data_IF_164983527920
#
_entry.id   IF_164983527920
#
_cell.length_a   1.000
_cell.length_b   1.000
_cell.length_c   1.000
_cell.angle_alpha   90.00
_cell.angle_beta   90.00
_cell.angle_gamma   90.00
#
_symmetry.space_group_name_H-M   'P 1'
#
loop_
_entity.id
_entity.type
_entity.pdbx_description
1 polymer ?
2 non-polymer ?
3 water ?
#
# COMPACT_ATOMS: atom_id res chain seq x y z
N UNK A 1 -4.62 5.69 3.25
CA UNK A 1 -6.00 5.52 3.83
C UNK A 1 -6.11 6.15 5.22
N UNK A 2 -4.99 6.24 5.96
CA UNK A 2 -4.91 6.68 7.37
C UNK A 2 -3.50 7.17 7.72
N UNK A 3 -3.22 7.59 8.97
CA UNK A 3 -1.98 8.32 9.26
C UNK A 3 -0.69 7.47 9.19
N UNK A 4 -0.82 6.14 9.21
CA UNK A 4 0.30 5.21 8.94
C UNK A 4 0.79 5.38 7.53
N UNK A 5 -0.15 5.35 6.60
CA UNK A 5 0.11 5.42 5.13
C UNK A 5 0.56 6.84 4.78
N UNK A 6 0.06 7.85 5.51
CA UNK A 6 0.39 9.29 5.27
C UNK A 6 1.89 9.54 5.54
N UNK A 7 2.40 9.06 6.66
CA UNK A 7 3.84 9.18 7.00
C UNK A 7 4.65 8.37 5.98
N UNK A 8 4.24 7.13 5.69
CA UNK A 8 4.94 6.27 4.71
C UNK A 8 5.04 6.99 3.35
N UNK A 9 3.91 7.51 2.85
CA UNK A 9 3.85 8.21 1.55
C UNK A 9 4.88 9.37 1.54
N UNK A 10 4.92 10.15 2.62
CA UNK A 10 5.79 11.36 2.71
C UNK A 10 7.27 10.92 2.62
N UNK A 11 7.63 9.80 3.24
CA UNK A 11 9.03 9.27 3.15
C UNK A 11 9.27 8.81 1.72
N UNK A 12 8.34 8.05 1.10
CA UNK A 12 8.57 7.47 -0.26
C UNK A 12 8.70 8.58 -1.31
N UNK A 13 7.88 9.62 -1.23
CA UNK A 13 7.82 10.67 -2.28
C UNK A 13 9.12 11.49 -2.28
N UNK A 14 9.81 11.65 -1.15
CA UNK A 14 10.98 12.54 -1.09
C UNK A 14 12.30 11.81 -0.78
N UNK A 15 12.26 10.64 -0.15
CA UNK A 15 13.50 10.05 0.41
C UNK A 15 13.78 8.67 -0.19
N UNK A 16 13.25 8.35 -1.38
CA UNK A 16 13.57 7.04 -2.01
C UNK A 16 13.95 7.26 -3.46
N UNK A 17 14.80 6.37 -3.95
CA UNK A 17 15.22 6.29 -5.37
C UNK A 17 15.15 4.81 -5.73
N UNK A 18 15.11 4.49 -7.01
CA UNK A 18 15.25 3.10 -7.50
C UNK A 18 16.73 2.88 -7.76
N UNK A 19 17.37 1.97 -7.01
CA UNK A 19 18.78 1.55 -7.20
C UNK A 19 18.82 0.24 -7.96
N UNK A 20 19.69 0.15 -8.96
CA UNK A 20 19.90 -1.08 -9.76
C UNK A 20 21.39 -1.46 -9.70
N UNK A 21 21.67 -2.66 -9.19
CA UNK A 21 23.02 -3.28 -9.19
C UNK A 21 22.95 -4.48 -10.12
N UNK A 22 24.04 -5.26 -10.20
CA UNK A 22 24.10 -6.52 -10.98
C UNK A 22 23.21 -7.58 -10.32
N UNK A 23 22.79 -7.39 -9.07
CA UNK A 23 21.90 -8.34 -8.36
C UNK A 23 20.42 -7.93 -8.46
N UNK A 24 20.06 -6.84 -9.13
CA UNK A 24 18.65 -6.49 -9.29
C UNK A 24 18.32 -5.04 -9.00
N UNK A 25 17.02 -4.75 -8.98
CA UNK A 25 16.41 -3.44 -8.67
C UNK A 25 15.99 -3.46 -7.19
N UNK A 26 16.28 -2.40 -6.43
CA UNK A 26 15.98 -2.25 -4.98
C UNK A 26 15.35 -0.88 -4.70
N UNK A 27 14.42 -0.83 -3.77
CA UNK A 27 14.07 0.43 -3.07
C UNK A 27 15.32 0.83 -2.28
N UNK A 28 15.74 2.08 -2.42
CA UNK A 28 16.89 2.66 -1.69
C UNK A 28 16.39 3.87 -0.91
N UNK A 29 16.58 3.86 0.40
CA UNK A 29 16.19 4.99 1.28
C UNK A 29 17.36 5.99 1.37
N UNK A 30 17.11 7.24 0.97
CA UNK A 30 18.01 8.39 1.20
C UNK A 30 17.83 8.89 2.63
N UNK A 31 18.93 9.17 3.35
CA UNK A 31 18.83 9.50 4.81
C UNK A 31 19.14 10.99 5.04
N UNK A 32 20.24 11.45 4.48
CA UNK A 32 20.71 12.86 4.54
C UNK A 32 21.79 13.06 3.48
N UNK A 33 21.94 14.32 3.03
CA UNK A 33 22.99 14.74 2.05
C UNK A 33 22.96 13.75 0.87
N UNK A 34 24.05 13.00 0.63
CA UNK A 34 24.14 12.09 -0.54
C UNK A 34 24.24 10.67 -0.01
N UNK A 35 23.81 10.47 1.23
CA UNK A 35 23.97 9.18 1.97
C UNK A 35 22.63 8.44 1.94
N UNK A 36 22.67 7.19 1.48
CA UNK A 36 21.52 6.27 1.41
C UNK A 36 21.89 4.89 2.00
N UNK A 37 20.89 4.04 2.14
CA UNK A 37 21.07 2.65 2.61
C UNK A 37 20.42 1.68 1.60
N UNK A 38 20.98 0.47 1.57
CA UNK A 38 20.47 -0.63 0.71
C UNK A 38 20.85 -1.95 1.39
N UNK A 39 20.11 -3.05 1.19
CA UNK A 39 20.55 -4.33 1.75
C UNK A 39 21.93 -4.72 1.17
N UNK A 40 22.79 -5.24 2.05
CA UNK A 40 24.18 -5.65 1.71
C UNK A 40 24.17 -6.66 0.56
N UNK A 41 23.17 -7.55 0.50
CA UNK A 41 23.06 -8.55 -0.60
C UNK A 41 22.82 -7.91 -1.99
N UNK A 42 22.55 -6.60 -2.10
CA UNK A 42 22.57 -5.87 -3.40
C UNK A 42 23.97 -5.82 -4.01
N UNK A 43 25.00 -6.08 -3.22
CA UNK A 43 26.43 -6.10 -3.65
C UNK A 43 26.77 -4.84 -4.43
N UNK A 44 26.73 -3.69 -3.75
CA UNK A 44 27.02 -2.38 -4.39
C UNK A 44 28.48 -2.36 -4.83
N UNK A 45 28.76 -1.90 -6.06
CA UNK A 45 30.14 -1.79 -6.59
C UNK A 45 30.55 -0.35 -6.72
N UNK A 46 31.45 -0.04 -7.68
CA UNK A 46 32.02 1.30 -7.94
C UNK A 46 30.97 2.18 -8.63
N UNK A 47 30.06 1.55 -9.35
CA UNK A 47 29.02 2.23 -10.17
C UNK A 47 27.68 1.59 -9.84
N UNK A 48 26.65 2.41 -9.68
CA UNK A 48 25.25 1.96 -9.43
C UNK A 48 24.36 2.77 -10.37
N UNK A 49 23.18 2.27 -10.71
CA UNK A 49 22.14 3.04 -11.43
C UNK A 49 21.14 3.57 -10.40
N UNK A 50 20.84 4.87 -10.46
CA UNK A 50 19.90 5.60 -9.57
C UNK A 50 18.87 6.21 -10.52
N UNK A 51 17.63 5.72 -10.45
CA UNK A 51 16.52 6.15 -11.34
C UNK A 51 16.98 6.05 -12.78
N UNK A 52 17.70 4.95 -13.12
CA UNK A 52 18.19 4.56 -14.47
C UNK A 52 19.31 5.49 -14.97
N UNK A 53 20.01 6.17 -14.09
CA UNK A 53 21.16 7.04 -14.47
C UNK A 53 22.42 6.49 -13.82
N UNK A 54 23.48 6.33 -14.60
CA UNK A 54 24.82 5.85 -14.15
C UNK A 54 25.38 6.80 -13.09
N UNK A 55 25.69 6.29 -11.89
CA UNK A 55 26.11 7.09 -10.70
C UNK A 55 27.36 6.45 -10.08
N UNK A 56 28.45 7.22 -9.95
CA UNK A 56 29.65 6.79 -9.21
C UNK A 56 29.31 6.67 -7.73
N UNK A 57 29.79 5.59 -7.11
CA UNK A 57 29.69 5.36 -5.65
C UNK A 57 30.98 5.93 -5.03
N UNK A 58 30.86 6.95 -4.20
CA UNK A 58 32.03 7.61 -3.54
C UNK A 58 32.49 6.77 -2.35
N UNK A 59 31.58 6.09 -1.66
CA UNK A 59 31.90 5.17 -0.55
C UNK A 59 30.74 4.20 -0.33
N UNK A 60 31.07 2.99 0.13
CA UNK A 60 30.09 1.96 0.49
C UNK A 60 30.59 1.14 1.68
N UNK A 61 29.83 1.07 2.76
CA UNK A 61 30.25 0.36 3.99
C UNK A 61 29.16 -0.64 4.40
N UNK A 62 29.51 -1.93 4.39
CA UNK A 62 28.65 -3.02 4.83
C UNK A 62 28.77 -3.09 6.36
N UNK A 63 27.73 -2.70 7.08
CA UNK A 63 27.79 -2.55 8.56
C UNK A 63 27.81 -3.91 9.23
N UNK A 64 28.58 -4.03 10.31
CA UNK A 64 28.61 -5.20 11.22
C UNK A 64 28.54 -4.70 12.66
N UNK A 65 27.98 -5.48 13.58
CA UNK A 65 27.99 -5.06 14.99
C UNK A 65 29.37 -5.33 15.59
N UNK A 66 29.54 -4.97 16.86
CA UNK A 66 30.87 -4.98 17.53
C UNK A 66 31.29 -6.42 17.82
N UNK A 67 30.40 -7.42 17.63
CA UNK A 67 30.73 -8.88 17.65
C UNK A 67 31.17 -9.38 16.27
N UNK A 68 31.35 -8.48 15.28
CA UNK A 68 31.67 -8.81 13.87
C UNK A 68 30.55 -9.73 13.34
N UNK A 69 29.28 -9.41 13.61
CA UNK A 69 28.09 -10.06 12.98
C UNK A 69 27.45 -9.12 11.95
N UNK A 70 27.16 -9.65 10.76
CA UNK A 70 26.43 -8.97 9.67
C UNK A 70 25.20 -8.23 10.23
N UNK A 71 24.96 -6.99 9.77
CA UNK A 71 23.69 -6.29 10.07
C UNK A 71 22.82 -6.17 8.80
N UNK A 72 23.40 -6.50 7.64
CA UNK A 72 22.71 -6.54 6.31
C UNK A 72 22.33 -5.13 5.84
N UNK A 73 22.95 -4.08 6.40
CA UNK A 73 22.78 -2.67 5.92
C UNK A 73 24.10 -2.27 5.28
N UNK A 74 24.03 -1.77 4.03
CA UNK A 74 25.15 -1.04 3.38
C UNK A 74 24.79 0.45 3.34
N UNK A 75 25.69 1.29 3.83
CA UNK A 75 25.56 2.77 3.76
C UNK A 75 26.35 3.12 2.52
N UNK A 76 25.71 3.87 1.65
CA UNK A 76 26.29 4.26 0.34
C UNK A 76 26.31 5.78 0.30
N UNK A 77 27.43 6.36 -0.12
CA UNK A 77 27.51 7.79 -0.49
C UNK A 77 27.57 7.87 -2.02
N UNK A 78 26.61 8.57 -2.63
CA UNK A 78 26.38 8.65 -4.09
C UNK A 78 26.99 9.95 -4.65
N UNK A 79 27.65 9.87 -5.80
CA UNK A 79 28.14 11.07 -6.51
C UNK A 79 26.97 11.67 -7.27
N UNK A 80 26.03 12.20 -6.52
CA UNK A 80 24.76 12.74 -7.06
C UNK A 80 24.76 14.27 -6.92
N UNK A 81 24.02 14.98 -7.77
CA UNK A 81 24.04 16.45 -7.86
C UNK A 81 23.01 17.08 -6.94
N UNK A 82 22.33 16.28 -6.11
CA UNK A 82 21.18 16.72 -5.31
C UNK A 82 21.29 16.01 -3.96
N UNK A 83 20.90 16.67 -2.88
CA UNK A 83 20.91 16.08 -1.53
C UNK A 83 19.51 15.55 -1.22
N UNK A 84 19.41 14.54 -0.36
CA UNK A 84 18.14 14.09 0.27
C UNK A 84 17.75 15.06 1.38
N UNK A 85 16.44 15.30 1.51
CA UNK A 85 15.86 15.79 2.76
C UNK A 85 16.49 15.03 3.93
N UNK A 86 16.93 15.73 4.98
CA UNK A 86 17.51 15.11 6.20
C UNK A 86 16.39 14.48 7.04
N UNK A 87 16.32 13.15 7.12
CA UNK A 87 15.27 12.45 7.93
C UNK A 87 15.88 11.76 9.16
N UNK A 88 17.08 12.14 9.58
CA UNK A 88 17.76 11.43 10.72
C UNK A 88 16.96 11.59 12.01
N UNK A 89 16.18 12.67 12.18
CA UNK A 89 15.38 12.87 13.40
C UNK A 89 14.18 11.90 13.45
N UNK A 90 13.88 11.17 12.39
CA UNK A 90 12.81 10.14 12.39
C UNK A 90 13.39 8.76 12.73
N UNK A 91 14.70 8.63 12.93
CA UNK A 91 15.32 7.30 13.24
C UNK A 91 15.26 7.01 14.72
N UNK A 92 14.94 5.77 15.12
CA UNK A 92 14.95 5.36 16.52
C UNK A 92 16.39 5.39 17.04
N UNK A 93 16.53 5.59 18.34
CA UNK A 93 17.83 5.59 19.05
C UNK A 93 18.20 4.19 19.56
N UNK A 94 17.20 3.39 19.94
CA UNK A 94 17.38 2.08 20.62
C UNK A 94 16.64 0.96 19.87
N UNK A 95 17.07 -0.29 20.07
CA UNK A 95 16.42 -1.50 19.53
C UNK A 95 15.03 -1.59 20.19
N UNK A 96 13.96 -1.86 19.46
CA UNK A 96 12.62 -1.83 20.07
C UNK A 96 11.65 -2.66 19.24
N UNK A 97 10.49 -2.94 19.84
CA UNK A 97 9.29 -3.53 19.19
C UNK A 97 8.35 -2.38 18.82
N UNK A 98 7.42 -2.59 17.90
CA UNK A 98 6.55 -1.51 17.35
C UNK A 98 5.16 -2.07 17.07
N UNK A 99 4.13 -1.22 17.17
CA UNK A 99 2.79 -1.54 16.64
C UNK A 99 2.65 -0.96 15.23
N UNK A 100 1.75 -1.55 14.45
CA UNK A 100 1.11 -0.90 13.29
C UNK A 100 2.20 -0.28 12.41
N UNK A 101 2.96 -1.12 11.72
CA UNK A 101 4.00 -0.67 10.75
C UNK A 101 3.47 -0.83 9.33
N UNK A 102 4.03 -0.04 8.42
CA UNK A 102 3.80 -0.09 6.94
C UNK A 102 5.15 -0.40 6.29
N UNK A 103 5.14 -1.26 5.29
CA UNK A 103 6.31 -1.56 4.42
C UNK A 103 5.98 -0.95 3.08
N UNK A 104 6.83 -0.04 2.60
CA UNK A 104 6.62 0.72 1.34
C UNK A 104 7.72 0.40 0.32
N UNK A 105 7.30 0.12 -0.92
CA UNK A 105 8.21 -0.32 -2.02
C UNK A 105 7.94 0.56 -3.22
N UNK A 106 9.00 0.96 -3.92
CA UNK A 106 8.87 1.66 -5.21
C UNK A 106 9.94 1.13 -6.17
N UNK A 107 9.51 0.30 -7.12
CA UNK A 107 10.37 -0.25 -8.20
C UNK A 107 9.57 -0.21 -9.50
N UNK A 108 10.23 -0.49 -10.64
CA UNK A 108 9.59 -0.81 -11.96
C UNK A 108 8.46 -1.83 -11.80
N UNK A 109 8.74 -2.92 -11.08
CA UNK A 109 7.82 -4.08 -10.86
C UNK A 109 6.67 -3.69 -9.93
N UNK A 110 6.97 -2.95 -8.84
CA UNK A 110 6.02 -2.61 -7.75
C UNK A 110 6.06 -1.09 -7.49
N UNK A 111 5.49 -0.24 -8.38
CA UNK A 111 5.40 1.20 -8.13
C UNK A 111 4.34 1.52 -7.07
N UNK A 112 4.63 2.49 -6.19
CA UNK A 112 3.68 3.03 -5.19
C UNK A 112 3.00 1.91 -4.41
N UNK A 113 3.75 0.92 -3.94
CA UNK A 113 3.22 -0.21 -3.14
C UNK A 113 3.37 0.08 -1.63
N UNK A 114 2.27 -0.06 -0.88
CA UNK A 114 2.20 0.14 0.58
C UNK A 114 1.54 -1.08 1.18
N UNK A 115 2.19 -1.75 2.13
CA UNK A 115 1.64 -2.98 2.78
C UNK A 115 1.52 -2.73 4.28
N UNK A 116 0.32 -2.79 4.86
CA UNK A 116 0.18 -2.77 6.33
C UNK A 116 0.64 -4.11 6.90
N UNK A 117 1.77 -4.15 7.61
CA UNK A 117 2.36 -5.44 8.08
C UNK A 117 2.00 -5.65 9.54
N UNK A 118 1.44 -4.65 10.22
CA UNK A 118 1.00 -4.78 11.62
C UNK A 118 2.17 -4.78 12.60
N UNK A 119 2.11 -5.65 13.59
CA UNK A 119 3.00 -5.59 14.77
C UNK A 119 4.43 -6.02 14.39
N UNK A 120 5.43 -5.30 14.87
CA UNK A 120 6.86 -5.62 14.59
C UNK A 120 7.55 -6.08 15.87
N UNK A 121 8.17 -7.26 15.83
CA UNK A 121 8.96 -7.86 16.92
C UNK A 121 10.46 -7.56 16.74
N UNK A 122 11.13 -7.15 17.82
CA UNK A 122 12.60 -7.20 17.92
C UNK A 122 12.98 -8.69 17.99
N UNK A 123 13.26 -9.29 16.84
CA UNK A 123 13.55 -10.74 16.71
C UNK A 123 14.97 -11.00 17.21
N UNK A 124 15.89 -10.11 16.85
CA UNK A 124 17.33 -10.28 17.17
C UNK A 124 18.07 -11.10 16.15
N UNK A 125 18.43 -12.33 16.54
CA UNK A 125 19.29 -13.21 15.69
C UNK A 125 18.43 -13.89 14.62
N UNK A 126 18.94 -13.92 13.39
CA UNK A 126 18.33 -14.71 12.29
C UNK A 126 19.44 -15.27 11.43
N UNK A 127 19.33 -16.54 11.04
CA UNK A 127 20.19 -17.09 9.96
C UNK A 127 19.56 -16.69 8.62
N UNK A 128 19.99 -15.58 8.04
CA UNK A 128 19.36 -14.95 6.85
C UNK A 128 20.09 -15.44 5.60
N UNK A 129 19.48 -16.31 4.78
CA UNK A 129 20.18 -16.91 3.61
C UNK A 129 21.51 -17.59 4.00
N UNK A 130 21.60 -18.17 5.20
CA UNK A 130 22.82 -18.87 5.68
C UNK A 130 23.82 -17.96 6.40
N UNK A 131 23.57 -16.65 6.49
CA UNK A 131 24.46 -15.68 7.15
C UNK A 131 23.89 -15.32 8.53
N UNK A 132 24.58 -15.61 9.67
CA UNK A 132 24.13 -15.11 10.97
C UNK A 132 24.02 -13.58 10.93
N UNK A 133 22.87 -13.04 11.32
CA UNK A 133 22.54 -11.60 11.21
C UNK A 133 21.92 -11.14 12.55
N UNK A 134 22.24 -9.93 13.01
CA UNK A 134 21.69 -9.34 14.26
C UNK A 134 20.78 -8.16 13.93
N UNK A 135 20.09 -7.67 14.96
CA UNK A 135 19.18 -6.50 14.90
C UNK A 135 18.09 -6.67 13.83
N UNK A 136 17.49 -7.86 13.78
CA UNK A 136 16.42 -8.17 12.80
C UNK A 136 15.05 -7.87 13.42
N UNK A 137 14.23 -7.19 12.65
CA UNK A 137 12.81 -6.93 12.97
C UNK A 137 11.96 -7.97 12.22
N UNK A 138 10.92 -8.49 12.85
CA UNK A 138 10.06 -9.49 12.20
C UNK A 138 8.60 -9.02 12.20
N UNK A 139 7.92 -9.23 11.07
CA UNK A 139 6.45 -8.99 10.93
C UNK A 139 5.83 -10.19 10.22
N UNK A 140 4.57 -10.50 10.56
CA UNK A 140 3.81 -11.65 10.01
C UNK A 140 3.06 -11.18 8.78
N UNK A 141 3.76 -10.94 7.67
CA UNK A 141 3.14 -10.85 6.32
C UNK A 141 3.95 -11.73 5.37
N UNK A 142 3.27 -12.44 4.44
CA UNK A 142 3.91 -13.31 3.46
C UNK A 142 4.51 -12.50 2.31
N UNK A 143 5.60 -11.81 2.62
CA UNK A 143 6.32 -10.89 1.70
C UNK A 143 7.02 -11.73 0.61
N UNK A 144 7.20 -11.15 -0.59
CA UNK A 144 7.67 -11.84 -1.82
C UNK A 144 8.90 -11.14 -2.40
N UNK A 145 9.47 -11.71 -3.47
CA UNK A 145 10.62 -11.18 -4.22
C UNK A 145 10.27 -9.77 -4.73
N UNK A 146 11.25 -8.87 -4.75
CA UNK A 146 11.11 -7.46 -5.22
C UNK A 146 10.76 -6.49 -4.09
N UNK A 147 10.68 -6.95 -2.85
CA UNK A 147 10.35 -6.07 -1.70
C UNK A 147 11.64 -5.67 -0.95
N UNK A 148 12.82 -6.19 -1.30
CA UNK A 148 14.07 -5.90 -0.55
C UNK A 148 14.45 -4.42 -0.72
N UNK A 149 14.77 -3.78 0.40
CA UNK A 149 15.10 -2.35 0.47
C UNK A 149 13.85 -1.56 0.83
N UNK A 150 12.70 -2.22 0.87
CA UNK A 150 11.42 -1.59 1.22
C UNK A 150 11.53 -0.92 2.56
N UNK A 151 10.90 0.24 2.71
CA UNK A 151 11.07 1.02 3.94
C UNK A 151 10.00 0.57 4.93
N UNK A 152 10.41 0.33 6.17
CA UNK A 152 9.44 0.04 7.27
C UNK A 152 9.31 1.25 8.18
N UNK A 153 8.10 1.78 8.27
CA UNK A 153 7.75 2.97 9.07
C UNK A 153 6.63 2.66 10.05
N UNK A 154 6.57 3.41 11.12
CA UNK A 154 5.37 3.60 11.95
C UNK A 154 4.92 5.04 11.70
N UNK A 155 3.88 5.51 12.37
CA UNK A 155 3.59 6.96 12.39
C UNK A 155 4.75 7.60 13.14
N UNK A 156 5.55 8.40 12.43
CA UNK A 156 6.57 9.27 13.02
C UNK A 156 7.94 8.64 13.08
N UNK A 157 8.14 7.35 12.74
CA UNK A 157 9.49 6.75 12.78
C UNK A 157 9.80 5.92 11.52
N UNK A 158 11.05 5.98 11.06
CA UNK A 158 11.59 5.09 9.99
C UNK A 158 12.40 4.04 10.75
N UNK A 159 11.95 2.78 10.82
CA UNK A 159 12.54 1.81 11.80
C UNK A 159 13.43 0.76 11.11
N UNK A 160 13.34 0.55 9.80
CA UNK A 160 14.13 -0.51 9.14
C UNK A 160 13.97 -0.57 7.63
N UNK A 161 14.73 -1.47 7.01
CA UNK A 161 14.61 -1.81 5.57
C UNK A 161 14.48 -3.35 5.45
N UNK A 162 13.50 -3.75 4.66
CA UNK A 162 13.17 -5.16 4.34
C UNK A 162 14.38 -5.86 3.74
N UNK A 163 14.79 -7.00 4.30
CA UNK A 163 15.97 -7.76 3.79
C UNK A 163 15.64 -9.22 3.48
N UNK A 164 14.42 -9.70 3.74
CA UNK A 164 14.10 -11.11 3.45
C UNK A 164 12.78 -11.58 4.00
N UNK A 165 12.41 -12.81 3.66
CA UNK A 165 11.20 -13.46 4.19
C UNK A 165 11.25 -14.96 3.97
N UNK A 166 10.34 -15.70 4.61
CA UNK A 166 10.31 -17.19 4.58
C UNK A 166 8.96 -17.67 4.07
N UNK A 167 8.17 -16.82 3.42
CA UNK A 167 6.85 -17.18 2.88
C UNK A 167 5.73 -16.82 3.84
N UNK A 168 5.99 -16.79 5.15
CA UNK A 168 5.02 -16.50 6.22
C UNK A 168 5.36 -15.20 6.98
N UNK A 169 6.64 -14.97 7.23
CA UNK A 169 7.14 -13.76 7.93
C UNK A 169 8.02 -12.95 6.99
N UNK A 170 8.09 -11.64 7.21
CA UNK A 170 9.11 -10.75 6.62
C UNK A 170 10.11 -10.28 7.67
N UNK A 171 11.32 -9.97 7.22
CA UNK A 171 12.46 -9.55 8.07
C UNK A 171 13.03 -8.21 7.57
N UNK A 172 13.26 -7.30 8.52
CA UNK A 172 13.92 -6.00 8.26
C UNK A 172 15.19 -5.85 9.11
N UNK A 173 16.20 -5.21 8.57
CA UNK A 173 17.38 -4.72 9.33
C UNK A 173 16.98 -3.41 9.99
N UNK A 174 17.30 -3.25 11.28
CA UNK A 174 17.04 -2.02 12.06
C UNK A 174 17.83 -0.86 11.47
N UNK A 175 17.20 0.31 11.43
CA UNK A 175 17.94 1.59 11.29
C UNK A 175 18.00 2.23 12.68
N UNK A 176 19.20 2.64 13.08
CA UNK A 176 19.44 3.41 14.32
C UNK A 176 20.07 4.77 13.98
N UNK A 177 19.66 5.82 14.69
CA UNK A 177 20.26 7.17 14.62
C UNK A 177 21.80 7.09 14.62
N UNK A 178 22.40 6.27 15.48
CA UNK A 178 23.88 6.19 15.66
C UNK A 178 24.60 5.72 14.39
N UNK A 179 23.92 5.13 13.41
CA UNK A 179 24.57 4.73 12.13
C UNK A 179 24.93 5.98 11.30
N UNK A 180 24.28 7.12 11.54
CA UNK A 180 24.33 8.30 10.63
C UNK A 180 24.70 9.60 11.35
N UNK A 181 25.38 9.50 12.49
CA UNK A 181 26.06 10.67 13.12
C UNK A 181 27.29 10.96 12.25
N UNK A 182 27.74 12.23 12.16
CA UNK A 182 28.94 12.61 11.36
C UNK A 182 29.42 14.01 11.77
N UNK B 2 2.54 -9.35 -11.18
CA UNK B 2 2.85 -8.51 -12.41
C UNK B 2 1.58 -8.07 -13.13
N UNK B 3 0.78 -9.03 -13.66
CA UNK B 3 -0.50 -8.70 -14.28
C UNK B 3 -1.48 -8.08 -13.27
N UNK B 4 -1.46 -8.55 -12.00
CA UNK B 4 -2.21 -8.00 -10.85
C UNK B 4 -2.04 -6.50 -10.70
N UNK B 5 -0.79 -6.01 -10.67
CA UNK B 5 -0.48 -4.56 -10.55
C UNK B 5 -0.87 -3.79 -11.82
N UNK B 6 -0.56 -4.30 -13.01
CA UNK B 6 -1.03 -3.71 -14.29
C UNK B 6 -2.55 -3.52 -14.25
N UNK B 7 -3.28 -4.57 -13.88
CA UNK B 7 -4.76 -4.54 -13.90
C UNK B 7 -5.23 -3.40 -12.98
N UNK B 8 -4.71 -3.38 -11.76
CA UNK B 8 -5.10 -2.39 -10.72
C UNK B 8 -4.81 -0.98 -11.24
N UNK B 9 -3.66 -0.76 -11.89
CA UNK B 9 -3.31 0.57 -12.48
C UNK B 9 -4.29 0.95 -13.58
N UNK B 10 -4.68 0.01 -14.44
CA UNK B 10 -5.61 0.23 -15.59
C UNK B 10 -6.98 0.67 -15.07
N UNK B 11 -7.45 0.05 -13.99
CA UNK B 11 -8.76 0.40 -13.37
C UNK B 11 -8.63 1.77 -12.65
N UNK B 12 -7.57 1.96 -11.89
CA UNK B 12 -7.25 3.25 -11.20
C UNK B 12 -7.25 4.39 -12.22
N UNK B 13 -6.48 4.26 -13.29
CA UNK B 13 -6.26 5.35 -14.30
C UNK B 13 -7.57 5.76 -15.00
N UNK B 14 -8.42 4.85 -15.47
CA UNK B 14 -9.59 5.24 -16.32
C UNK B 14 -10.92 5.22 -15.54
N UNK B 15 -11.01 4.48 -14.45
CA UNK B 15 -12.32 4.19 -13.81
C UNK B 15 -12.41 4.71 -12.36
N UNK B 16 -11.41 5.39 -11.83
CA UNK B 16 -11.48 5.89 -10.44
C UNK B 16 -11.50 7.42 -10.43
N UNK B 17 -12.44 8.02 -9.71
CA UNK B 17 -12.51 9.49 -9.50
C UNK B 17 -12.53 9.76 -7.98
N UNK B 18 -12.26 11.01 -7.59
CA UNK B 18 -12.33 11.46 -6.17
C UNK B 18 -13.71 12.04 -5.94
N UNK B 19 -14.50 11.41 -5.07
CA UNK B 19 -15.86 11.86 -4.75
C UNK B 19 -15.79 12.58 -3.39
N UNK B 20 -16.47 13.70 -3.25
CA UNK B 20 -16.53 14.43 -1.96
C UNK B 20 -17.99 14.69 -1.60
N UNK B 21 -18.44 14.14 -0.46
CA UNK B 21 -19.80 14.33 0.11
C UNK B 21 -19.66 15.22 1.36
N UNK B 22 -20.76 15.41 2.10
CA UNK B 22 -20.73 16.09 3.42
C UNK B 22 -19.67 15.40 4.31
N UNK B 23 -19.42 14.10 4.16
CA UNK B 23 -18.55 13.33 5.08
C UNK B 23 -17.06 13.45 4.70
N UNK B 24 -16.70 13.94 3.53
CA UNK B 24 -15.28 14.08 3.13
C UNK B 24 -15.02 13.34 1.83
N UNK B 25 -13.78 12.88 1.63
CA UNK B 25 -13.35 12.34 0.31
C UNK B 25 -13.42 10.80 0.29
N UNK B 26 -13.84 10.25 -0.84
CA UNK B 26 -13.97 8.78 -1.05
C UNK B 26 -13.42 8.42 -2.44
N UNK B 27 -12.66 7.33 -2.51
CA UNK B 27 -12.37 6.66 -3.79
C UNK B 27 -13.70 6.18 -4.39
N UNK B 28 -14.05 6.67 -5.57
CA UNK B 28 -15.31 6.28 -6.26
C UNK B 28 -14.94 5.50 -7.54
N UNK B 29 -15.62 4.35 -7.78
CA UNK B 29 -15.43 3.56 -9.02
C UNK B 29 -16.54 3.91 -10.02
N UNK B 30 -16.15 4.41 -11.19
CA UNK B 30 -17.06 4.48 -12.34
C UNK B 30 -17.18 3.13 -13.03
N UNK B 31 -18.39 2.64 -13.29
CA UNK B 31 -18.62 1.27 -13.84
C UNK B 31 -18.94 1.33 -15.34
N UNK B 32 -19.86 2.21 -15.74
CA UNK B 32 -20.30 2.38 -17.16
C UNK B 32 -21.14 3.67 -17.26
N UNK B 33 -21.23 4.25 -18.46
CA UNK B 33 -22.10 5.43 -18.69
C UNK B 33 -21.78 6.46 -17.60
N UNK B 34 -22.80 6.96 -16.90
CA UNK B 34 -22.60 7.93 -15.79
C UNK B 34 -22.90 7.24 -14.46
N UNK B 35 -22.63 5.93 -14.39
CA UNK B 35 -22.96 5.10 -13.20
C UNK B 35 -21.69 4.77 -12.45
N UNK B 36 -21.64 5.13 -11.16
CA UNK B 36 -20.50 4.87 -10.25
C UNK B 36 -21.03 4.23 -8.96
N UNK B 37 -20.11 3.72 -8.14
CA UNK B 37 -20.42 3.16 -6.80
C UNK B 37 -19.52 3.80 -5.75
N UNK B 38 -20.02 3.87 -4.53
CA UNK B 38 -19.37 4.49 -3.35
C UNK B 38 -19.97 3.78 -2.13
N UNK B 39 -19.24 3.65 -1.00
CA UNK B 39 -19.80 3.06 0.21
C UNK B 39 -21.04 3.83 0.69
N UNK B 40 -22.05 3.11 1.18
CA UNK B 40 -23.31 3.74 1.64
C UNK B 40 -23.02 4.75 2.76
N UNK B 41 -22.02 4.52 3.61
CA UNK B 41 -21.61 5.42 4.73
C UNK B 41 -21.07 6.78 4.26
N UNK B 42 -20.87 6.98 2.96
CA UNK B 42 -20.47 8.30 2.40
C UNK B 42 -21.64 9.30 2.46
N UNK B 43 -22.90 8.86 2.61
CA UNK B 43 -24.09 9.77 2.68
C UNK B 43 -24.14 10.66 1.44
N UNK B 44 -24.24 10.05 0.26
CA UNK B 44 -24.43 10.80 -1.01
C UNK B 44 -25.71 11.63 -0.90
N UNK B 45 -25.64 12.87 -1.33
CA UNK B 45 -26.77 13.83 -1.28
C UNK B 45 -27.29 14.09 -2.68
N UNK B 46 -27.90 15.25 -2.85
CA UNK B 46 -28.43 15.72 -4.16
C UNK B 46 -27.27 16.15 -5.03
N UNK B 47 -26.19 16.62 -4.40
CA UNK B 47 -25.02 17.24 -5.07
C UNK B 47 -23.80 16.55 -4.49
N UNK B 48 -22.82 16.26 -5.34
CA UNK B 48 -21.52 15.67 -4.94
C UNK B 48 -20.45 16.42 -5.73
N UNK B 49 -19.20 16.39 -5.25
CA UNK B 49 -18.01 16.84 -5.99
C UNK B 49 -17.28 15.63 -6.60
N UNK B 50 -17.00 15.71 -7.89
CA UNK B 50 -16.24 14.69 -8.67
C UNK B 50 -14.97 15.37 -9.22
N UNK B 51 -13.80 14.98 -8.72
CA UNK B 51 -12.52 15.67 -9.03
C UNK B 51 -12.70 17.19 -8.85
N UNK B 52 -13.27 17.62 -7.72
CA UNK B 52 -13.46 19.04 -7.29
C UNK B 52 -14.54 19.76 -8.11
N UNK B 53 -15.29 19.07 -8.96
CA UNK B 53 -16.38 19.67 -9.78
C UNK B 53 -17.75 19.36 -9.13
N UNK B 54 -18.52 20.41 -8.82
CA UNK B 54 -19.92 20.33 -8.35
C UNK B 54 -20.75 19.59 -9.41
N UNK B 55 -21.38 18.47 -9.01
CA UNK B 55 -22.05 17.50 -9.92
C UNK B 55 -23.39 17.13 -9.31
N UNK B 56 -24.48 17.30 -10.07
CA UNK B 56 -25.82 16.87 -9.62
C UNK B 56 -25.81 15.33 -9.58
N UNK B 57 -26.31 14.75 -8.51
CA UNK B 57 -26.58 13.28 -8.45
C UNK B 57 -28.03 13.05 -8.90
N UNK B 58 -28.24 12.46 -10.07
CA UNK B 58 -29.59 12.27 -10.67
C UNK B 58 -30.32 11.16 -9.92
N UNK B 59 -29.58 10.14 -9.46
CA UNK B 59 -30.17 8.99 -8.74
C UNK B 59 -29.11 8.38 -7.81
N UNK B 60 -29.52 7.97 -6.61
CA UNK B 60 -28.68 7.22 -5.65
C UNK B 60 -29.54 6.08 -5.12
N UNK B 61 -29.00 4.86 -5.17
CA UNK B 61 -29.67 3.62 -4.66
C UNK B 61 -28.75 2.97 -3.63
N UNK B 62 -29.17 2.94 -2.37
CA UNK B 62 -28.47 2.22 -1.29
C UNK B 62 -28.86 0.75 -1.43
N UNK B 63 -27.97 -0.09 -1.95
CA UNK B 63 -28.31 -1.49 -2.32
C UNK B 63 -28.70 -2.32 -1.09
N UNK B 64 -29.75 -3.12 -1.28
CA UNK B 64 -30.15 -4.20 -0.33
C UNK B 64 -30.48 -5.45 -1.13
N UNK B 65 -30.23 -6.63 -0.57
CA UNK B 65 -30.44 -7.92 -1.30
C UNK B 65 -31.89 -8.39 -1.11
N UNK B 66 -32.19 -9.57 -1.59
CA UNK B 66 -33.57 -10.12 -1.57
C UNK B 66 -33.99 -10.53 -0.16
N UNK B 67 -33.07 -10.69 0.80
CA UNK B 67 -33.39 -10.84 2.24
C UNK B 67 -33.68 -9.48 2.88
N UNK B 68 -33.66 -8.39 2.10
CA UNK B 68 -33.84 -7.00 2.59
C UNK B 68 -32.74 -6.71 3.60
N UNK B 69 -31.50 -7.09 3.28
CA UNK B 69 -30.32 -6.82 4.13
C UNK B 69 -29.40 -5.83 3.39
N UNK B 70 -28.79 -4.93 4.15
CA UNK B 70 -27.85 -3.90 3.64
C UNK B 70 -26.70 -4.61 2.91
N UNK B 71 -26.26 -4.04 1.79
CA UNK B 71 -25.02 -4.47 1.07
C UNK B 71 -23.90 -3.42 1.19
N UNK B 72 -24.20 -2.23 1.72
CA UNK B 72 -23.26 -1.12 1.99
C UNK B 72 -22.67 -0.54 0.70
N UNK B 73 -23.29 -0.79 -0.46
CA UNK B 73 -22.95 -0.17 -1.76
C UNK B 73 -24.05 0.79 -2.13
N UNK B 74 -23.71 2.01 -2.53
CA UNK B 74 -24.63 2.97 -3.13
C UNK B 74 -24.26 3.15 -4.60
N UNK B 75 -25.22 2.89 -5.49
CA UNK B 75 -25.05 3.16 -6.95
C UNK B 75 -25.55 4.57 -7.23
N UNK B 76 -24.76 5.40 -7.89
CA UNK B 76 -25.17 6.80 -8.20
C UNK B 76 -25.17 6.96 -9.72
N UNK B 77 -26.14 7.73 -10.24
CA UNK B 77 -26.13 8.25 -11.63
C UNK B 77 -25.75 9.73 -11.56
N UNK B 78 -24.71 10.12 -12.30
CA UNK B 78 -24.11 11.49 -12.22
C UNK B 78 -24.51 12.33 -13.45
N UNK B 79 -24.83 13.60 -13.24
CA UNK B 79 -25.14 14.55 -14.35
C UNK B 79 -23.82 15.17 -14.82
N UNK B 80 -23.06 14.47 -15.67
CA UNK B 80 -21.76 14.92 -16.19
C UNK B 80 -21.58 14.44 -17.63
N UNK B 81 -20.72 15.12 -18.39
CA UNK B 81 -20.57 14.88 -19.85
C UNK B 81 -19.80 13.59 -20.05
N UNK B 82 -18.70 13.40 -19.31
CA UNK B 82 -17.79 12.25 -19.49
C UNK B 82 -18.57 10.95 -19.24
N UNK B 83 -18.31 9.93 -20.04
CA UNK B 83 -18.84 8.56 -19.87
C UNK B 83 -17.69 7.72 -19.30
N UNK B 84 -17.95 6.85 -18.33
CA UNK B 84 -16.93 5.90 -17.81
C UNK B 84 -16.73 4.78 -18.82
N UNK B 85 -15.47 4.39 -19.03
CA UNK B 85 -15.08 3.15 -19.73
C UNK B 85 -15.86 1.97 -19.11
N UNK B 86 -16.67 1.24 -19.90
CA UNK B 86 -17.49 0.09 -19.41
C UNK B 86 -16.58 -1.03 -18.89
N UNK B 87 -16.68 -1.38 -17.59
CA UNK B 87 -15.89 -2.48 -16.97
C UNK B 87 -16.85 -3.55 -16.40
N UNK B 88 -18.13 -3.56 -16.79
CA UNK B 88 -19.10 -4.57 -16.31
C UNK B 88 -18.62 -6.00 -16.56
N UNK B 89 -17.96 -6.25 -17.68
CA UNK B 89 -17.48 -7.60 -18.05
C UNK B 89 -16.37 -8.05 -17.09
N UNK B 90 -15.82 -7.18 -16.24
CA UNK B 90 -14.80 -7.61 -15.22
C UNK B 90 -15.42 -7.89 -13.85
N UNK B 91 -16.74 -7.67 -13.68
CA UNK B 91 -17.44 -7.93 -12.39
C UNK B 91 -17.76 -9.41 -12.28
N UNK B 92 -17.53 -10.06 -11.14
CA UNK B 92 -17.86 -11.48 -10.96
C UNK B 92 -19.38 -11.72 -11.05
N UNK B 93 -19.77 -12.91 -11.48
CA UNK B 93 -21.20 -13.31 -11.55
C UNK B 93 -21.73 -13.75 -10.18
N UNK B 94 -20.90 -14.43 -9.39
CA UNK B 94 -21.30 -15.07 -8.11
C UNK B 94 -20.34 -14.69 -7.00
N UNK B 95 -20.75 -14.94 -5.75
CA UNK B 95 -19.94 -14.74 -4.54
C UNK B 95 -18.75 -15.72 -4.60
N UNK B 96 -17.54 -15.31 -4.21
CA UNK B 96 -16.34 -16.20 -4.35
C UNK B 96 -15.27 -15.77 -3.35
N UNK B 97 -14.27 -16.64 -3.19
CA UNK B 97 -12.99 -16.35 -2.51
C UNK B 97 -11.96 -16.03 -3.60
N UNK B 98 -10.89 -15.33 -3.27
CA UNK B 98 -9.86 -14.90 -4.26
C UNK B 98 -8.47 -14.97 -3.63
N UNK B 99 -7.43 -15.10 -4.45
CA UNK B 99 -6.03 -14.88 -3.99
C UNK B 99 -5.44 -13.59 -4.57
N UNK B 100 -4.44 -13.06 -3.88
CA UNK B 100 -3.53 -12.00 -4.36
C UNK B 100 -4.32 -10.78 -4.88
N UNK B 101 -5.22 -10.23 -4.06
CA UNK B 101 -5.96 -8.99 -4.37
C UNK B 101 -5.12 -7.73 -4.06
N UNK B 102 -5.46 -6.64 -4.74
CA UNK B 102 -4.88 -5.30 -4.57
C UNK B 102 -6.04 -4.34 -4.25
N UNK B 103 -5.82 -3.53 -3.22
CA UNK B 103 -6.70 -2.41 -2.82
C UNK B 103 -6.04 -1.13 -3.34
N UNK B 104 -6.76 -0.39 -4.18
CA UNK B 104 -6.26 0.84 -4.85
C UNK B 104 -7.05 2.05 -4.32
N UNK B 105 -6.32 3.01 -3.73
CA UNK B 105 -6.88 4.21 -3.04
C UNK B 105 -6.55 5.44 -3.90
N UNK B 106 -7.54 6.32 -4.09
CA UNK B 106 -7.32 7.56 -4.86
C UNK B 106 -8.10 8.72 -4.24
N UNK B 107 -7.41 9.55 -3.44
CA UNK B 107 -7.98 10.81 -2.84
C UNK B 107 -6.96 11.94 -3.05
N UNK B 108 -7.32 13.18 -2.72
CA UNK B 108 -6.37 14.34 -2.69
C UNK B 108 -5.18 14.02 -1.79
N UNK B 109 -5.43 13.40 -0.65
CA UNK B 109 -4.38 13.06 0.36
C UNK B 109 -3.56 11.85 -0.12
N UNK B 110 -4.21 10.87 -0.77
CA UNK B 110 -3.57 9.59 -1.17
C UNK B 110 -3.81 9.31 -2.64
N UNK B 111 -3.11 9.99 -3.57
CA UNK B 111 -3.34 9.76 -4.99
C UNK B 111 -2.56 8.49 -5.38
N UNK B 112 -3.08 7.65 -6.25
CA UNK B 112 -2.28 6.50 -6.78
C UNK B 112 -1.57 5.69 -5.66
N UNK B 113 -2.29 5.17 -4.69
CA UNK B 113 -1.73 4.24 -3.66
C UNK B 113 -2.25 2.79 -3.87
N UNK B 114 -1.35 1.81 -3.96
CA UNK B 114 -1.67 0.39 -4.22
C UNK B 114 -1.30 -0.42 -3.00
N UNK B 115 -2.29 -1.13 -2.43
CA UNK B 115 -2.11 -1.89 -1.16
C UNK B 115 -2.40 -3.36 -1.46
N UNK B 116 -1.38 -4.22 -1.66
CA UNK B 116 -1.61 -5.65 -1.86
C UNK B 116 -2.12 -6.20 -0.52
N UNK B 117 -3.25 -6.90 -0.53
CA UNK B 117 -3.90 -7.41 0.70
C UNK B 117 -3.82 -8.93 0.74
N UNK B 118 -3.49 -9.57 -0.38
CA UNK B 118 -3.32 -11.03 -0.46
C UNK B 118 -4.66 -11.73 -0.47
N UNK B 119 -4.81 -12.77 0.36
CA UNK B 119 -5.97 -13.68 0.30
C UNK B 119 -7.24 -12.94 0.74
N UNK B 120 -8.30 -13.09 -0.05
CA UNK B 120 -9.65 -12.52 0.20
C UNK B 120 -10.64 -13.68 0.44
N UNK B 121 -11.29 -13.66 1.61
CA UNK B 121 -12.29 -14.67 2.03
C UNK B 121 -13.69 -14.11 1.78
N UNK B 122 -14.61 -14.94 1.27
CA UNK B 122 -16.08 -14.66 1.30
C UNK B 122 -16.57 -14.93 2.73
N UNK B 123 -16.65 -13.89 3.55
CA UNK B 123 -17.06 -13.98 4.99
C UNK B 123 -18.59 -13.91 5.07
N UNK B 124 -19.21 -13.04 4.28
CA UNK B 124 -20.68 -12.92 4.16
C UNK B 124 -21.27 -11.91 5.12
N UNK B 125 -21.85 -12.39 6.24
CA UNK B 125 -22.60 -11.57 7.21
C UNK B 125 -21.64 -10.85 8.16
N UNK B 126 -21.90 -9.57 8.42
CA UNK B 126 -21.13 -8.74 9.40
C UNK B 126 -22.01 -7.61 9.91
N UNK B 127 -21.99 -7.34 11.22
CA UNK B 127 -22.73 -6.21 11.83
C UNK B 127 -21.83 -4.98 11.76
N UNK B 128 -21.99 -4.18 10.70
CA UNK B 128 -21.11 -3.04 10.37
C UNK B 128 -21.74 -1.74 10.91
N UNK B 129 -21.09 -1.13 11.90
CA UNK B 129 -21.57 0.08 12.58
C UNK B 129 -22.96 -0.11 13.13
N UNK B 130 -23.29 -1.33 13.57
CA UNK B 130 -24.65 -1.65 14.05
C UNK B 130 -25.64 -2.03 12.96
N UNK B 131 -25.25 -2.04 11.68
CA UNK B 131 -26.15 -2.45 10.56
C UNK B 131 -25.76 -3.85 10.08
N UNK B 132 -26.69 -4.83 10.14
CA UNK B 132 -26.49 -6.16 9.56
C UNK B 132 -26.28 -6.05 8.05
N UNK B 133 -25.21 -6.69 7.57
CA UNK B 133 -24.67 -6.50 6.20
C UNK B 133 -24.29 -7.85 5.61
N UNK B 134 -24.58 -8.03 4.33
CA UNK B 134 -24.26 -9.27 3.59
C UNK B 134 -23.12 -9.05 2.58
N UNK B 135 -22.57 -10.16 2.07
CA UNK B 135 -21.65 -10.24 0.91
C UNK B 135 -20.38 -9.45 1.20
N UNK B 136 -19.91 -9.54 2.44
CA UNK B 136 -18.64 -8.90 2.91
C UNK B 136 -17.47 -9.84 2.59
N UNK B 137 -16.51 -9.34 1.81
CA UNK B 137 -15.17 -9.93 1.59
C UNK B 137 -14.27 -9.48 2.75
N UNK B 138 -13.31 -10.32 3.17
CA UNK B 138 -12.42 -10.03 4.33
C UNK B 138 -10.97 -10.35 3.96
N UNK B 139 -10.05 -9.45 4.33
CA UNK B 139 -8.59 -9.58 4.12
C UNK B 139 -7.88 -9.08 5.39
N UNK B 140 -6.64 -9.51 5.60
CA UNK B 140 -5.79 -8.96 6.69
C UNK B 140 -5.54 -7.48 6.38
N UNK B 141 -5.67 -6.62 7.39
CA UNK B 141 -5.52 -5.14 7.29
C UNK B 141 -5.20 -4.61 8.68
N UNK B 142 -4.02 -4.95 9.24
CA UNK B 142 -3.67 -4.54 10.60
C UNK B 142 -3.16 -3.09 10.73
N UNK B 143 -4.09 -2.15 10.61
CA UNK B 143 -3.88 -0.69 10.54
C UNK B 143 -5.22 -0.04 10.87
N UNK B 144 -5.21 1.15 11.45
CA UNK B 144 -6.45 1.92 11.70
C UNK B 144 -6.58 2.89 10.52
N UNK B 145 -7.33 2.50 9.50
CA UNK B 145 -7.56 3.29 8.27
C UNK B 145 -8.81 4.17 8.44
N UNK B 146 -8.87 5.28 7.70
CA UNK B 146 -10.03 6.16 7.65
C UNK B 146 -11.13 5.58 6.77
N UNK B 147 -12.09 6.44 6.42
CA UNK B 147 -13.32 6.09 5.69
C UNK B 147 -13.11 6.03 4.15
N UNK B 148 -12.04 6.59 3.59
CA UNK B 148 -12.02 6.97 2.15
C UNK B 148 -12.15 5.73 1.24
N UNK B 149 -11.73 4.55 1.72
CA UNK B 149 -11.92 3.27 1.01
C UNK B 149 -11.10 3.15 -0.27
N UNK B 150 -11.52 2.28 -1.19
CA UNK B 150 -10.80 1.98 -2.43
C UNK B 150 -11.30 0.73 -3.14
N UNK B 151 -10.72 0.45 -4.29
CA UNK B 151 -11.23 -0.60 -5.21
C UNK B 151 -10.38 -1.85 -5.01
N UNK B 152 -11.04 -3.00 -4.84
CA UNK B 152 -10.32 -4.30 -4.68
C UNK B 152 -10.37 -5.01 -6.02
N UNK B 153 -9.20 -5.38 -6.52
CA UNK B 153 -9.06 -6.11 -7.81
C UNK B 153 -8.20 -7.35 -7.62
N UNK B 154 -8.36 -8.29 -8.53
CA UNK B 154 -7.50 -9.49 -8.69
C UNK B 154 -6.87 -9.39 -10.08
N UNK B 155 -6.18 -10.42 -10.54
CA UNK B 155 -5.94 -10.59 -11.99
C UNK B 155 -7.30 -10.83 -12.65
N UNK B 156 -7.72 -9.95 -13.52
CA UNK B 156 -8.87 -10.20 -14.38
C UNK B 156 -10.18 -9.73 -13.81
N UNK B 157 -10.27 -9.37 -12.52
CA UNK B 157 -11.62 -9.00 -11.96
C UNK B 157 -11.59 -7.81 -11.00
N UNK B 158 -12.67 -7.04 -11.06
CA UNK B 158 -12.99 -5.98 -10.05
C UNK B 158 -13.99 -6.59 -9.07
N UNK B 159 -13.57 -6.90 -7.86
CA UNK B 159 -14.33 -7.81 -6.95
C UNK B 159 -15.05 -7.03 -5.84
N UNK B 160 -14.66 -5.78 -5.53
CA UNK B 160 -15.30 -5.06 -4.41
C UNK B 160 -14.83 -3.63 -4.18
N UNK B 161 -15.46 -2.94 -3.22
CA UNK B 161 -14.99 -1.63 -2.70
C UNK B 161 -14.89 -1.73 -1.18
N UNK B 162 -13.80 -1.22 -0.63
CA UNK B 162 -13.50 -1.23 0.83
C UNK B 162 -14.52 -0.38 1.60
N UNK B 163 -15.15 -0.95 2.63
CA UNK B 163 -16.25 -0.29 3.40
C UNK B 163 -15.91 -0.16 4.88
N UNK B 164 -14.86 -0.81 5.39
CA UNK B 164 -14.47 -0.66 6.80
C UNK B 164 -13.39 -1.63 7.23
N UNK B 165 -13.19 -1.72 8.54
CA UNK B 165 -12.13 -2.51 9.18
C UNK B 165 -12.20 -2.38 10.69
N UNK B 166 -11.52 -3.28 11.42
CA UNK B 166 -11.58 -3.38 12.89
C UNK B 166 -10.17 -3.21 13.49
N UNK B 167 -9.18 -2.82 12.68
CA UNK B 167 -7.76 -2.71 13.11
C UNK B 167 -6.95 -3.98 12.91
N UNK B 168 -7.58 -5.14 12.66
CA UNK B 168 -6.91 -6.42 12.34
C UNK B 168 -7.30 -6.89 10.94
N UNK B 169 -8.57 -6.70 10.54
CA UNK B 169 -9.06 -7.11 9.20
C UNK B 169 -9.68 -5.91 8.50
N UNK B 170 -9.70 -5.98 7.16
CA UNK B 170 -10.36 -5.03 6.26
C UNK B 170 -11.53 -5.72 5.60
N UNK B 171 -12.58 -4.96 5.29
CA UNK B 171 -13.87 -5.48 4.76
C UNK B 171 -14.20 -4.70 3.49
N UNK B 172 -14.59 -5.43 2.44
CA UNK B 172 -15.10 -4.89 1.18
C UNK B 172 -16.48 -5.47 0.88
N UNK B 173 -17.36 -4.65 0.34
CA UNK B 173 -18.66 -5.05 -0.22
C UNK B 173 -18.40 -5.65 -1.59
N UNK B 174 -19.01 -6.78 -1.91
CA UNK B 174 -18.83 -7.42 -3.22
C UNK B 174 -19.45 -6.53 -4.29
N UNK B 175 -18.86 -6.57 -5.49
CA UNK B 175 -19.51 -6.10 -6.72
C UNK B 175 -19.86 -7.34 -7.54
N UNK B 176 -21.10 -7.41 -8.02
CA UNK B 176 -21.61 -8.52 -8.84
C UNK B 176 -22.14 -7.95 -10.14
N UNK B 177 -22.01 -8.72 -11.22
CA UNK B 177 -22.45 -8.33 -12.58
C UNK B 177 -23.94 -7.94 -12.52
N UNK B 178 -24.74 -8.67 -11.75
CA UNK B 178 -26.21 -8.49 -11.75
C UNK B 178 -26.64 -7.14 -11.17
N UNK B 179 -25.73 -6.41 -10.50
CA UNK B 179 -26.07 -5.10 -9.89
C UNK B 179 -26.28 -4.02 -10.97
N UNK B 180 -25.78 -4.26 -12.18
CA UNK B 180 -25.66 -3.24 -13.28
C UNK B 180 -26.35 -3.69 -14.57
N UNK B 181 -27.04 -4.83 -14.60
CA UNK B 181 -27.78 -5.32 -15.79
C UNK B 181 -29.17 -4.68 -15.85
X LIG C 1 -15.70 -9.17 13.07
X LIG C 1 -12.39 -13.94 12.57
X LIG C 1 -16.72 -9.30 13.90
X LIG C 1 -15.14 -10.40 13.02
X LIG C 1 -16.82 -10.60 14.36
X LIG C 1 -13.02 -12.72 12.95
X LIG C 1 -15.80 -11.28 13.79
X LIG C 1 -13.96 -10.65 12.20
X LIG C 1 -13.78 -12.12 11.89
X LIG C 1 -18.08 -11.32 15.55
#
# INVERSE_FOLDING_TARGET
>A
MGPGFDFAQAIMKKNTVIARTEKGEFTMLGVYDRVAVIPTHASVGEIIYINDVETRVLDACALRDLTDTNLEITIVKLDRNQKFRDIRHFLPRCEDDYNDAVLSVHTSKFPNMYIPVGQVTNYGFLNLGGTPTHRILMYNFPTRAGQCGGVVTTTGKVIGIHVGGNGAQGFAAMLLHSYFTD
>B
MGPGFDFAQAIMKKNTVIARTEKGEFTMLGVYDRVAVIPTHASVGEIIYINDVETRVLDACALRDLTDTNLEITIVKLDRNQKFRDIRHFLPRCEDDYNDAVLSVHTSKFPNMYIPVGQVTNYGFLNLGGTPTHRILMYNFPTRAGQCGGVVTTTGKVIGIHVGGNGAQGFAAMLLHSYFTD
>C hetero
1 UUV N1 C4 C5 N C O C1 C2 C3 BR
#
